data_IF_917571456461
#
_entry.id   IF_917571456461
#
_cell.length_a   1.000
_cell.length_b   1.000
_cell.length_c   1.000
_cell.angle_alpha   90.00
_cell.angle_beta   90.00
_cell.angle_gamma   90.00
#
_symmetry.space_group_name_H-M   'P 1'
#
loop_
_entity.id
_entity.type
_entity.pdbx_description
1 polymer ?
#
# COMPACT_ATOMS: atom_id res chain seq x y z
N UNK A 1 24.93 -15.28 -0.49
CA UNK A 1 24.65 -13.66 -0.82
C UNK A 1 25.65 -14.23 -2.18
N UNK A 2 26.61 -14.38 -2.37
CA UNK A 2 27.54 -14.60 -3.40
C UNK A 2 27.08 -15.57 -4.27
N UNK A 3 26.70 -16.76 -3.79
CA UNK A 3 25.59 -18.05 -5.25
C UNK A 3 24.42 -17.04 -5.50
N UNK A 4 23.80 -16.24 -5.01
CA UNK A 4 22.49 -15.88 -5.29
C UNK A 4 22.31 -14.52 -6.46
N UNK A 5 24.23 -14.56 -6.24
CA UNK A 5 24.46 -13.28 -7.38
C UNK A 5 25.00 -13.52 -8.72
N UNK A 6 25.61 -14.51 -8.76
CA UNK A 6 26.10 -15.43 -10.04
C UNK A 6 24.73 -15.94 -10.64
N UNK A 7 23.83 -16.84 -10.03
CA UNK A 7 22.53 -17.17 -10.50
C UNK A 7 22.00 -15.95 -11.36
N UNK A 8 21.79 -14.60 -10.71
CA UNK A 8 21.09 -13.61 -11.15
C UNK A 8 21.80 -12.97 -12.72
N UNK A 9 22.75 -13.03 -12.46
CA UNK A 9 24.34 -12.89 -13.67
C UNK A 9 24.35 -13.98 -14.97
N UNK A 10 23.93 -15.15 -15.07
CA UNK A 10 23.33 -16.37 -15.26
C UNK A 10 22.08 -16.04 -16.23
N UNK A 11 20.99 -15.60 -15.12
CA UNK A 11 19.59 -15.23 -15.80
C UNK A 11 19.88 -13.51 -16.83
N UNK A 12 20.40 -12.88 -16.51
CA UNK A 12 20.80 -11.41 -17.14
C UNK A 12 22.08 -11.27 -17.31
N UNK A 13 22.79 -11.64 -18.49
CA UNK A 13 23.92 -11.70 -19.03
C UNK A 13 24.49 -9.88 -18.71
N UNK A 14 23.81 -8.63 -19.08
CA UNK A 14 23.74 -7.59 -19.36
C UNK A 14 24.53 -7.45 -17.56
N UNK A 15 24.01 -7.57 -16.76
CA UNK A 15 24.37 -7.20 -15.10
C UNK A 15 25.28 -7.60 -14.60
N UNK A 16 26.06 -6.78 -13.45
CA UNK A 16 26.75 -7.08 -12.73
C UNK A 16 27.04 -7.79 -11.42
N UNK A 17 28.21 -8.81 -10.91
CA UNK A 17 28.08 -9.18 -9.70
C UNK A 17 28.37 -8.06 -8.93
N UNK A 18 28.81 -7.31 -8.46
CA UNK A 18 29.23 -5.72 -7.81
C UNK A 18 28.22 -5.39 -7.67
N UNK A 19 26.98 -5.44 -8.80
CA UNK A 19 26.31 -4.05 -8.55
C UNK A 19 25.20 -5.31 -7.24
N UNK A 20 24.95 -6.26 -7.42
CA UNK A 20 24.36 -7.22 -5.96
C UNK A 20 24.77 -7.41 -5.33
N UNK A 21 26.38 -7.64 -5.11
CA UNK A 21 26.90 -8.03 -3.80
C UNK A 21 28.29 -7.37 -3.54
N UNK A 22 28.60 -6.91 -2.43
CA UNK A 22 29.87 -6.54 -2.16
C UNK A 22 30.80 -6.67 -0.76
N UNK A 23 31.56 -7.77 -1.35
CA UNK A 23 31.87 -8.13 0.43
C UNK A 23 32.08 -7.40 1.04
N UNK A 24 32.41 -7.38 2.73
CA UNK A 24 32.92 -6.67 3.07
C UNK A 24 34.60 -6.45 3.02
N UNK A 25 34.88 -5.29 3.34
CA UNK A 25 36.51 -5.30 3.48
C UNK A 25 36.77 -4.58 5.28
N UNK A 26 37.84 -5.83 5.49
CA UNK A 26 38.41 -5.74 7.01
C UNK A 26 39.49 -4.60 6.93
N UNK A 27 39.42 -3.71 8.18
CA UNK A 27 39.93 -2.70 8.53
C UNK A 27 41.37 -2.73 8.21
N UNK A 28 42.30 -4.14 8.05
CA UNK A 28 43.60 -3.84 7.35
C UNK A 28 43.82 -3.76 6.08
N UNK A 29 42.58 -4.08 5.67
CA UNK A 29 42.75 -3.73 4.18
C UNK A 29 42.24 -2.26 3.50
N UNK A 30 41.39 -1.66 4.29
CA UNK A 30 40.45 -0.67 3.84
C UNK A 30 41.52 0.39 4.12
N UNK A 31 41.53 1.30 2.92
CA UNK A 31 42.48 2.54 2.93
C UNK A 31 41.77 3.84 3.77
N UNK A 32 40.58 3.32 4.47
CA UNK A 32 39.91 4.49 5.23
C UNK A 32 40.99 4.00 6.97
N UNK A 33 41.53 2.99 6.86
CA UNK A 33 41.30 2.49 8.51
C UNK A 33 40.46 2.12 9.18
N UNK A 34 39.61 1.51 8.61
CA UNK A 34 37.77 1.35 9.15
C UNK A 34 37.55 0.16 8.15
N UNK A 35 36.79 -0.75 9.34
CA UNK A 35 36.17 -1.95 8.48
C UNK A 35 34.98 -0.95 7.31
N UNK A 36 34.12 -1.56 6.32
CA UNK A 36 33.65 -1.39 5.56
C UNK A 36 32.50 -2.23 5.47
N UNK A 37 31.58 -2.46 5.58
CA UNK A 37 30.23 -3.39 5.65
C UNK A 37 30.09 -4.09 4.25
N UNK A 38 29.30 -4.90 3.86
CA UNK A 38 28.87 -5.53 2.64
C UNK A 38 27.73 -4.35 1.93
N UNK A 39 27.70 -4.57 0.65
CA UNK A 39 26.85 -3.09 0.29
C UNK A 39 26.46 -4.08 -1.27
N UNK A 40 25.77 -3.21 -1.74
CA UNK A 40 24.96 -4.03 -3.07
C UNK A 40 23.50 -4.34 -2.96
N UNK A 41 22.73 -4.58 -4.20
CA UNK A 41 20.93 -4.18 -4.41
C UNK A 41 20.33 -5.11 -3.27
N UNK A 42 21.43 -6.34 -3.16
CA UNK A 42 20.85 -7.75 -2.52
C UNK A 42 20.55 -7.62 -0.89
N UNK A 43 21.81 -6.86 -0.63
CA UNK A 43 22.44 -6.47 1.08
C UNK A 43 21.27 -5.15 1.52
N UNK A 44 20.89 -4.34 0.55
CA UNK A 44 20.08 -3.46 0.86
C UNK A 44 19.10 -3.75 1.27
N UNK A 45 18.31 -4.88 0.18
CA UNK A 45 16.75 -5.30 -0.22
C UNK A 45 16.56 -6.13 1.56
N UNK A 46 17.77 -7.36 1.29
CA UNK A 46 17.56 -7.59 2.76
C UNK A 46 17.37 -7.04 4.29
N UNK A 47 18.18 -6.23 4.18
CA UNK A 47 18.54 -4.87 5.20
C UNK A 47 16.97 -4.30 5.26
N UNK A 48 16.39 -4.04 4.58
CA UNK A 48 15.05 -3.26 4.44
C UNK A 48 14.10 -4.31 4.86
N UNK A 49 14.07 -5.00 4.36
CA UNK A 49 12.92 -5.75 4.60
C UNK A 49 13.19 -6.61 5.92
N UNK A 50 14.03 -6.69 6.49
CA UNK A 50 14.07 -7.25 7.86
C UNK A 50 13.75 -5.94 8.83
N UNK A 51 14.36 -4.52 8.55
CA UNK A 51 13.87 -3.40 9.69
C UNK A 51 12.16 -3.51 9.06
N UNK A 52 12.00 -3.40 7.84
CA UNK A 52 10.15 -3.71 7.74
C UNK A 52 9.21 -4.39 8.49
N UNK A 53 9.96 -5.97 8.55
CA UNK A 53 9.64 -7.20 9.57
C UNK A 53 9.64 -6.72 10.91
N UNK A 54 10.21 -5.93 11.56
CA UNK A 54 10.99 -5.44 12.77
C UNK A 54 9.57 -5.15 13.47
N UNK A 55 9.29 -3.97 12.34
CA UNK A 55 8.48 -2.64 12.30
C UNK A 55 7.45 -3.13 12.82
N UNK A 56 6.75 -3.79 11.59
CA UNK A 56 5.10 -5.21 12.02
C UNK A 56 5.26 -6.12 13.14
N UNK A 57 6.27 -6.29 13.69
CA UNK A 57 6.32 -7.20 14.90
C UNK A 57 6.55 -6.17 16.18
N UNK A 58 7.05 -5.22 16.09
CA UNK A 58 6.77 -4.31 17.20
C UNK A 58 5.33 -3.79 17.25
N UNK A 59 4.76 -3.24 16.24
CA UNK A 59 3.21 -2.88 15.72
C UNK A 59 2.24 -3.50 16.69
N UNK A 60 2.55 -4.85 16.42
CA UNK A 60 2.04 -5.87 17.17
C UNK A 60 1.82 -5.37 18.63
N UNK A 61 0.54 -4.73 18.87
CA UNK A 61 0.40 -4.27 20.06
C UNK A 61 -0.38 -5.59 21.03
N UNK A 62 -0.19 -5.46 22.46
CA UNK A 62 -0.85 -6.31 23.06
C UNK A 62 -2.34 -7.09 23.16
N UNK A 63 -2.89 -6.36 22.28
CA UNK A 63 -3.97 -6.55 22.58
C UNK A 63 -4.70 -7.58 21.23
N UNK A 64 -3.97 -8.85 21.22
CA UNK A 64 -4.30 -9.84 21.25
C UNK A 64 -4.85 -11.14 21.90
N UNK A 65 -4.91 -10.44 23.30
CA UNK A 65 -6.29 -10.86 23.79
C UNK A 65 -7.46 -10.96 22.90
N UNK A 66 -7.97 -12.33 22.42
CA UNK A 66 -9.26 -12.55 22.13
C UNK A 66 -10.11 -12.15 23.16
N UNK A 67 -10.86 -11.53 23.66
CA UNK A 67 -12.28 -11.14 24.21
C UNK A 67 -13.06 -12.08 23.90
N UNK A 68 -13.10 -13.00 23.99
CA UNK A 68 -14.09 -14.14 23.96
C UNK A 68 -15.96 -13.63 24.40
N UNK A 69 -15.83 -12.82 23.86
CA UNK A 69 -17.30 -12.06 24.62
C UNK A 69 -18.55 -13.30 24.15
N UNK A 70 -19.12 -13.73 25.16
CA UNK A 70 -20.19 -14.96 25.02
C UNK A 70 -21.34 -14.92 24.17
N UNK A 71 -21.73 -13.52 23.27
CA UNK A 71 -22.52 -12.74 22.89
C UNK A 71 -22.72 -13.31 21.01
N UNK A 72 -22.01 -13.64 20.73
CA UNK A 72 -21.48 -13.42 19.22
C UNK A 72 -22.61 -15.06 18.33
N UNK A 73 -23.10 -16.14 18.93
CA UNK A 73 -23.58 -17.24 18.36
C UNK A 73 -25.02 -16.29 17.12
N UNK A 74 -25.73 -15.75 18.16
CA UNK A 74 -26.88 -15.48 17.44
C UNK A 74 -26.33 -14.84 16.11
N UNK A 75 -25.52 -13.86 16.09
CA UNK A 75 -25.03 -13.12 14.64
C UNK A 75 -24.81 -13.52 13.78
N UNK A 76 -23.44 -14.74 14.12
CA UNK A 76 -23.39 -15.83 13.07
C UNK A 76 -23.91 -16.95 12.35
N UNK A 77 -25.10 -17.59 13.19
CA UNK A 77 -26.15 -17.65 12.79
C UNK A 77 -27.19 -17.03 11.60
N UNK A 78 -27.69 -15.90 11.70
CA UNK A 78 -27.99 -14.88 10.90
C UNK A 78 -27.12 -14.68 9.65
N UNK A 79 -25.93 -14.34 9.86
CA UNK A 79 -24.97 -14.24 8.60
C UNK A 79 -25.42 -15.34 7.34
N UNK A 80 -25.04 -16.71 8.18
CA UNK A 80 -25.01 -18.17 7.89
C UNK A 80 -26.36 -18.46 6.94
N UNK A 81 -27.30 -18.09 7.57
CA UNK A 81 -28.80 -18.27 7.35
C UNK A 81 -28.92 -17.67 6.03
N UNK A 82 -28.53 -15.83 5.83
CA UNK A 82 -28.71 -14.82 5.05
C UNK A 82 -28.16 -15.05 4.16
N UNK A 83 -26.30 -16.01 3.97
CA UNK A 83 -25.36 -16.23 2.97
C UNK A 83 -26.19 -17.26 2.49
N UNK A 84 -27.02 -18.51 2.58
CA UNK A 84 -27.41 -19.50 2.57
C UNK A 84 -28.54 -19.25 1.24
N UNK A 85 -29.44 -18.52 1.97
CA UNK A 85 -30.51 -17.64 1.59
C UNK A 85 -30.17 -16.58 -0.18
N UNK A 86 -28.89 -15.96 0.07
CA UNK A 86 -28.40 -15.43 -1.55
C UNK A 86 -27.93 -16.35 -2.33
N UNK A 87 -27.90 -17.87 -2.23
CA UNK A 87 -27.37 -18.66 -2.94
C UNK A 87 -28.27 -19.24 -3.81
N UNK A 88 -29.49 -19.17 -3.14
CA UNK A 88 -31.16 -19.89 -3.44
C UNK A 88 -31.87 -18.79 -3.77
N UNK A 89 -31.86 -18.05 -3.65
CA UNK A 89 -33.00 -16.66 -3.91
C UNK A 89 -32.05 -15.62 -4.36
N UNK A 90 -33.16 -15.12 -5.21
CA UNK A 90 -32.35 -13.36 -6.25
C UNK A 90 -33.92 -12.93 -6.04
N UNK A 91 -34.50 -12.43 -5.71
CA UNK A 91 -36.42 -11.82 -4.95
C UNK A 91 -36.52 -12.26 -3.78
N UNK A 92 -37.64 -11.50 -3.68
CA UNK A 92 -37.71 -10.11 -3.81
C UNK A 92 -36.33 -9.17 -3.51
N UNK A 93 -36.27 -8.49 -4.28
CA UNK A 93 -34.83 -7.28 -4.19
C UNK A 93 -34.96 -6.47 -2.63
N UNK A 94 -35.54 -6.44 -2.22
CA UNK A 94 -35.47 -5.39 -0.86
C UNK A 94 -35.07 -6.97 0.32
N UNK A 95 -35.27 -7.69 0.09
CA UNK A 95 -34.40 -9.25 0.82
C UNK A 95 -33.13 -9.34 0.74
N UNK A 96 -33.10 -9.50 -0.85
CA UNK A 96 -31.50 -9.28 -1.59
C UNK A 96 -30.73 -8.34 -1.47
N UNK A 97 -31.00 -7.11 -0.80
CA UNK A 97 -30.50 -5.68 -0.23
C UNK A 97 -30.36 -5.87 1.13
N UNK A 98 -31.12 -6.51 1.97
CA UNK A 98 -31.26 -6.98 3.43
C UNK A 98 -30.24 -7.95 3.61
N UNK A 99 -29.98 -9.09 3.24
CA UNK A 99 -29.34 -10.29 3.36
C UNK A 99 -27.99 -10.03 2.53
N UNK A 100 -27.56 -9.18 2.04
CA UNK A 100 -26.37 -8.03 1.42
C UNK A 100 -25.92 -7.69 2.06
N UNK A 101 -26.57 -6.62 2.94
CA UNK A 101 -26.03 -5.80 3.68
C UNK A 101 -25.12 -6.75 5.09
N UNK A 102 -26.07 -7.31 5.69
CA UNK A 102 -25.98 -8.77 6.86
C UNK A 102 -24.95 -9.00 6.32
N UNK A 103 -24.21 -10.04 5.07
CA UNK A 103 -23.27 -10.62 4.95
C UNK A 103 -21.58 -9.88 4.58
N UNK A 104 -22.09 -8.27 4.78
CA UNK A 104 -20.95 -7.44 3.86
C UNK A 104 -19.84 -7.40 4.27
N UNK A 105 -19.42 -7.47 5.77
CA UNK A 105 -18.36 -8.06 6.41
C UNK A 105 -17.93 -9.82 6.59
N UNK A 106 -18.67 -10.63 6.40
CA UNK A 106 -18.29 -11.80 6.05
C UNK A 106 -17.62 -12.21 4.29
N UNK A 107 -18.43 -11.73 3.99
CA UNK A 107 -17.69 -11.50 2.33
C UNK A 107 -16.23 -10.09 2.53
N UNK A 108 -16.83 -9.80 2.71
CA UNK A 108 -14.72 -8.40 2.95
C UNK A 108 -13.73 -9.74 3.48
N UNK A 109 -14.28 -10.16 4.83
CA UNK A 109 -13.39 -11.04 5.33
C UNK A 109 -12.67 -12.31 4.34
N UNK A 110 -13.69 -13.33 4.04
CA UNK A 110 -13.52 -14.12 3.05
C UNK A 110 -12.93 -13.41 1.85
N UNK A 111 -12.95 -13.11 1.55
CA UNK A 111 -12.47 -12.54 -0.42
C UNK A 111 -11.14 -11.82 0.40
N UNK A 112 -10.86 -11.07 1.51
CA UNK A 112 -9.62 -10.47 1.77
C UNK A 112 -8.62 -11.65 2.39
N UNK A 113 -8.85 -12.74 2.87
CA UNK A 113 -8.18 -14.22 3.41
C UNK A 113 -7.75 -15.23 2.16
N UNK A 114 -8.61 -14.56 1.36
CA UNK A 114 -8.13 -16.21 0.54
C UNK A 114 -7.68 -15.12 -0.88
N UNK A 115 -6.38 -15.12 -1.30
CA UNK A 115 -5.51 -14.51 -1.78
C UNK A 115 -5.23 -15.24 -3.02
N UNK A 116 -5.53 -16.80 -3.38
CA UNK A 116 -5.96 -17.60 -4.73
C UNK A 116 -6.95 -17.36 -5.25
N UNK A 117 -7.96 -16.32 -4.47
CA UNK A 117 -9.59 -17.28 -4.84
C UNK A 117 -9.39 -16.06 -6.44
N UNK A 118 -10.14 -16.74 -7.41
CA UNK A 118 -10.62 -16.39 -8.24
C UNK A 118 -11.87 -15.67 -8.47
N UNK A 119 -11.98 -14.79 -9.29
CA UNK A 119 -12.85 -13.68 -9.52
C UNK A 119 -14.44 -15.00 -9.62
N UNK A 120 -14.55 -15.71 -11.01
CA UNK A 120 -15.23 -16.77 -10.78
C UNK A 120 -15.78 -17.40 -9.75
N UNK A 121 -14.93 -18.09 -8.85
CA UNK A 121 -15.38 -18.62 -7.39
C UNK A 121 -16.05 -17.42 -6.57
N UNK A 122 -16.38 -16.03 -6.79
CA UNK A 122 -16.81 -15.20 -6.32
C UNK A 122 -18.30 -15.03 -6.56
N UNK A 123 -18.45 -15.35 -7.78
CA UNK A 123 -19.82 -15.31 -8.99
C UNK A 123 -20.34 -16.49 -8.48
N UNK A 124 -19.40 -17.70 -7.96
CA UNK A 124 -20.25 -18.95 -7.78
C UNK A 124 -20.50 -19.37 -6.34
N UNK A 125 -19.63 -18.35 -5.40
CA UNK A 125 -19.79 -18.28 -4.10
C UNK A 125 -21.20 -17.48 -3.72
N UNK A 126 -21.78 -16.22 -4.64
CA UNK A 126 -22.62 -15.43 -4.41
C UNK A 126 -23.30 -15.36 -6.16
N UNK A 127 -24.18 -15.91 -6.34
CA UNK A 127 -24.95 -16.34 -7.65
C UNK A 127 -25.46 -14.69 -8.00
N UNK A 128 -26.43 -14.15 -6.83
CA UNK A 128 -26.74 -12.87 -6.79
C UNK A 128 -26.06 -12.26 -7.58
N UNK A 129 -25.17 -11.97 -7.58
CA UNK A 129 -23.90 -11.00 -8.46
C UNK A 129 -24.16 -11.44 -10.08
N UNK A 130 -24.81 -12.37 -10.71
CA UNK A 130 -24.93 -12.61 -11.78
C UNK A 130 -26.31 -11.85 -12.56
N UNK A 131 -27.21 -11.59 -11.44
CA UNK A 131 -28.79 -10.73 -11.98
C UNK A 131 -28.24 -9.39 -12.29
N UNK A 132 -29.72 -8.72 -12.99
CA UNK A 132 -29.17 -7.99 -14.39
C UNK A 132 -29.06 -6.17 -13.09
N UNK A 133 -29.73 -6.29 -11.66
CA UNK A 133 -29.38 -5.37 -10.86
C UNK A 133 -28.38 -5.56 -9.69
N UNK A 134 -27.40 -6.49 -10.00
CA UNK A 134 -26.26 -6.57 -9.12
C UNK A 134 -25.49 -5.74 -9.07
N UNK A 135 -25.41 -4.55 -10.00
CA UNK A 135 -24.77 -3.54 -10.16
C UNK A 135 -24.83 -2.42 -8.58
N UNK A 136 -26.31 -2.49 -8.01
CA UNK A 136 -26.40 -1.48 -6.76
C UNK A 136 -26.30 -2.61 -5.47
N UNK A 137 -25.98 -3.92 -5.88
CA UNK A 137 -25.39 -4.45 -4.34
C UNK A 137 -23.97 -4.16 -4.58
N UNK A 138 -23.07 -3.49 -5.53
CA UNK A 138 -22.20 -3.28 -5.43
C UNK A 138 -21.89 -1.83 -4.86
N UNK A 139 -22.99 -0.85 -5.73
CA UNK A 139 -22.73 0.42 -5.15
C UNK A 139 -23.48 0.32 -3.74
N UNK A 140 -24.19 -0.49 -2.80
CA UNK A 140 -24.28 -0.61 -0.95
C UNK A 140 -22.53 -0.78 -0.22
N UNK A 141 -22.00 -1.88 -1.35
CA UNK A 141 -21.02 -2.23 -0.71
C UNK A 141 -20.27 -0.64 -0.43
N UNK A 142 -19.87 -0.07 -1.75
CA UNK A 142 -19.35 1.24 -1.29
C UNK A 142 -19.84 2.22 -0.62
N UNK A 143 -21.27 2.35 -0.54
CA UNK A 143 -21.58 3.33 0.39
C UNK A 143 -20.84 2.64 1.90
N UNK A 144 -21.13 1.52 2.30
CA UNK A 144 -20.59 1.40 3.50
C UNK A 144 -19.46 1.29 3.53
N UNK A 145 -18.38 1.67 2.75
CA UNK A 145 -17.05 1.87 3.24
C UNK A 145 -16.53 3.55 3.62
N UNK A 146 -17.43 3.93 4.07
CA UNK A 146 -17.92 5.34 4.29
C UNK A 146 -16.87 6.36 3.91
N UNK A 147 -16.49 6.08 2.49
CA UNK A 147 -15.07 6.77 1.93
C UNK A 147 -15.79 8.61 2.01
N UNK A 148 -14.62 8.97 1.53
CA UNK A 148 -14.91 10.70 1.72
C UNK A 148 -16.10 11.04 0.88
N UNK A 149 -16.69 11.87 1.27
CA UNK A 149 -17.90 12.15 0.36
C UNK A 149 -17.31 13.30 -0.63
N UNK A 150 -15.91 13.71 -0.55
CA UNK A 150 -15.30 14.61 -0.84
C UNK A 150 -15.18 14.54 -2.22
N UNK A 151 -15.37 15.21 -3.42
CA UNK A 151 -15.54 14.60 -4.62
C UNK A 151 -14.19 15.07 -5.35
N UNK A 152 -13.30 14.42 -6.00
CA UNK A 152 -11.96 14.90 -6.22
C UNK A 152 -12.69 15.96 -7.80
N UNK A 153 -12.43 16.87 -7.54
CA UNK A 153 -12.55 18.09 -8.53
C UNK A 153 -11.25 18.94 -9.27
N UNK A 154 -10.99 18.63 -10.08
CA UNK A 154 -9.59 19.51 -11.11
C UNK A 154 -9.71 20.61 -10.48
N UNK A 155 -9.97 21.64 -9.71
CA UNK A 155 -9.71 22.81 -8.69
C UNK A 155 -8.95 21.78 -7.31
N UNK A 156 -9.14 20.82 -6.86
CA UNK A 156 -9.18 20.41 -5.37
C UNK A 156 -7.87 20.34 -6.07
N UNK A 157 -7.73 19.10 -7.02
CA UNK A 157 -6.41 18.19 -7.56
C UNK A 157 -5.37 19.74 -7.85
N UNK A 158 -5.45 20.83 -8.40
CA UNK A 158 -4.60 22.06 -8.55
C UNK A 158 -4.20 22.38 -7.16
N UNK A 159 -5.17 22.43 -6.83
CA UNK A 159 -4.70 23.19 -5.34
C UNK A 159 -3.80 22.02 -4.38
N UNK A 160 -3.93 20.81 -4.73
CA UNK A 160 -3.15 20.51 -4.30
C UNK A 160 -1.68 19.76 -4.50
N UNK A 161 -1.79 20.22 -6.10
CA UNK A 161 -0.90 19.53 -6.80
C UNK A 161 0.66 21.02 -6.28
N UNK A 162 0.06 21.90 -6.78
CA UNK A 162 0.46 23.39 -5.97
C UNK A 162 1.02 23.88 -4.84
N UNK A 163 0.02 23.26 -3.64
CA UNK A 163 0.94 22.61 -2.55
C UNK A 163 2.00 22.21 -2.12
N UNK A 164 2.04 20.89 -2.57
CA UNK A 164 2.93 19.63 -3.02
C UNK A 164 4.42 20.53 -3.48
N UNK A 165 3.94 21.52 -4.54
CA UNK A 165 5.21 21.30 -5.43
C UNK A 165 5.64 22.95 -4.20
N UNK A 166 5.10 23.48 -3.97
CA UNK A 166 5.42 24.14 -3.01
C UNK A 166 6.30 23.91 -2.25
N UNK A 167 5.80 22.93 -0.71
CA UNK A 167 6.23 22.22 -0.26
C UNK A 167 8.08 21.61 -0.83
N UNK A 168 7.90 20.63 -1.70
CA UNK A 168 8.71 20.09 -2.25
C UNK A 168 8.94 20.06 -3.46
N UNK A 169 9.71 21.27 -4.26
CA UNK A 169 10.17 21.40 -5.77
C UNK A 169 11.17 20.26 -6.12
N UNK A 170 11.36 20.46 -7.42
CA UNK A 170 11.66 19.36 -8.42
C UNK A 170 13.35 19.87 -7.58
N UNK A 171 14.31 18.50 -7.85
CA UNK A 171 15.44 18.77 -7.72
C UNK A 171 16.32 19.74 -8.50
N UNK A 172 17.65 20.58 -8.01
CA UNK A 172 18.20 20.98 -8.82
C UNK A 172 19.15 20.43 -10.25
N UNK A 173 19.23 19.19 -9.79
CA UNK A 173 19.57 17.74 -10.29
C UNK A 173 19.02 16.80 -11.29
N UNK A 174 18.03 17.55 -11.72
CA UNK A 174 16.46 16.60 -11.71
C UNK A 174 15.81 17.36 -13.31
N UNK A 175 16.56 17.11 -14.28
CA UNK A 175 16.27 17.81 -15.35
C UNK A 175 15.07 17.33 -16.19
N UNK A 176 14.68 16.40 -15.57
CA UNK A 176 13.40 15.98 -16.24
C UNK A 176 12.02 15.74 -15.53
N UNK A 177 12.40 16.14 -14.36
CA UNK A 177 11.26 17.21 -13.32
C UNK A 177 11.15 18.68 -13.57
N UNK A 178 12.04 19.22 -14.13
CA UNK A 178 12.45 20.48 -14.66
C UNK A 178 11.30 20.74 -15.95
N UNK A 179 11.71 19.50 -16.73
CA UNK A 179 11.20 19.89 -18.14
C UNK A 179 9.15 19.41 -18.08
N UNK A 180 9.11 18.59 -16.91
CA UNK A 180 7.55 18.68 -16.34
C UNK A 180 6.93 20.00 -16.12
N UNK A 181 7.70 20.47 -15.22
CA UNK A 181 7.37 22.12 -14.23
C UNK A 181 6.96 22.52 -15.58
N UNK A 182 8.06 22.68 -16.34
CA UNK A 182 8.04 24.00 -17.40
C UNK A 182 7.05 23.68 -18.71
N UNK A 183 6.85 22.38 -18.87
CA UNK A 183 5.44 22.15 -19.95
C UNK A 183 4.51 22.07 -18.98
N UNK A 184 3.75 22.27 -18.00
CA UNK A 184 2.54 22.34 -17.28
C UNK A 184 2.44 23.97 -16.86
N UNK A 185 3.71 24.53 -16.95
CA UNK A 185 3.80 26.22 -16.79
C UNK A 185 3.24 27.01 -17.75
N UNK A 186 3.97 26.60 -18.90
CA UNK A 186 4.11 27.30 -19.94
C UNK A 186 3.63 26.73 -21.16
N UNK A 187 3.28 25.83 -21.70
CA UNK A 187 2.48 25.10 -22.80
C UNK A 187 0.95 25.41 -22.37
N UNK A 188 0.70 26.61 -23.14
CA UNK A 188 -0.71 27.03 -23.00
C UNK A 188 -1.67 26.15 -24.00
N UNK A 189 -1.26 25.04 -24.78
CA UNK A 189 -2.12 24.35 -25.46
C UNK A 189 -2.47 22.98 -25.02
N UNK A 190 -1.78 22.58 -23.46
CA UNK A 190 -2.00 21.61 -22.41
C UNK A 190 -3.80 21.54 -22.65
N UNK A 191 -4.34 20.75 -22.35
CA UNK A 191 -5.54 20.21 -22.05
C UNK A 191 -5.56 19.95 -20.87
N UNK A 192 -6.44 19.95 -19.79
CA UNK A 192 -6.56 19.48 -18.53
C UNK A 192 -6.33 18.25 -18.02
N UNK A 193 -6.32 17.93 -18.73
CA UNK A 193 -6.61 15.99 -18.47
C UNK A 193 -4.78 15.88 -19.08
N UNK A 194 -4.09 16.09 -20.39
CA UNK A 194 -2.60 16.16 -20.35
C UNK A 194 -1.71 16.93 -19.23
N UNK A 195 -2.48 17.88 -18.73
CA UNK A 195 -1.90 18.75 -17.43
C UNK A 195 -2.02 17.43 -16.34
N UNK A 196 -3.12 17.17 -16.22
CA UNK A 196 -2.85 15.85 -15.02
C UNK A 196 -2.04 14.95 -15.19
N UNK A 197 -1.74 14.34 -15.95
CA UNK A 197 -1.20 13.15 -16.19
C UNK A 197 0.13 13.56 -16.23
N UNK A 198 0.35 14.65 -16.90
CA UNK A 198 1.82 15.57 -16.33
C UNK A 198 2.28 15.62 -14.78
N UNK A 199 0.99 16.24 -14.35
CA UNK A 199 1.59 15.70 -12.73
C UNK A 199 1.65 15.14 -12.09
N UNK A 200 0.80 13.98 -12.31
CA UNK A 200 0.99 12.50 -12.27
C UNK A 200 2.21 12.19 -12.36
N UNK A 201 3.01 12.00 -13.28
CA UNK A 201 3.93 11.63 -13.68
C UNK A 201 5.18 12.52 -13.28
N UNK A 202 4.96 13.67 -12.43
CA UNK A 202 6.13 14.52 -11.80
C UNK A 202 6.17 13.96 -10.28
N UNK A 203 4.84 13.71 -9.57
CA UNK A 203 4.95 13.53 -8.72
C UNK A 203 5.74 12.73 -8.00
N UNK A 204 6.56 11.55 -8.29
CA UNK A 204 7.54 10.48 -8.25
C UNK A 204 8.66 11.40 -7.97
N UNK A 205 8.93 12.35 -8.56
CA UNK A 205 10.16 13.27 -8.36
C UNK A 205 9.83 14.26 -7.49
N UNK A 206 8.82 14.49 -6.97
CA UNK A 206 8.86 15.07 -5.89
C UNK A 206 8.63 14.63 -4.72
N UNK A 207 8.28 13.58 -5.01
CA UNK A 207 7.87 12.65 -3.55
C UNK A 207 8.28 11.17 -3.55
N UNK A 208 9.90 11.04 -4.00
CA UNK A 208 10.50 9.93 -4.24
C UNK A 208 10.46 8.94 -3.54
N UNK A 209 9.46 7.76 -3.94
CA UNK A 209 9.55 6.75 -2.27
C UNK A 209 11.13 6.76 -1.78
N UNK A 210 10.61 6.84 -0.37
CA UNK A 210 11.89 6.81 0.37
C UNK A 210 12.34 5.26 0.99
N UNK A 211 13.26 5.16 0.07
CA UNK A 211 13.50 3.75 0.17
C UNK A 211 14.50 3.99 1.46
N UNK A 212 14.52 4.72 1.73
CA UNK A 212 15.38 5.11 3.23
C UNK A 212 14.77 5.90 4.01
N UNK A 213 14.48 5.12 5.27
CA UNK A 213 13.63 6.17 6.49
C UNK A 213 14.85 6.28 7.10
N UNK A 214 15.29 7.34 6.96
CA UNK A 214 16.16 8.10 7.54
C UNK A 214 15.73 8.29 9.26
N UNK A 215 15.11 7.64 9.92
CA UNK A 215 15.05 8.35 11.21
C UNK A 215 16.44 9.10 11.91
N UNK A 216 15.93 10.70 12.15
CA UNK A 216 16.79 11.37 12.40
C UNK A 216 17.35 10.26 14.06
N UNK A 217 18.97 10.33 14.11
CA UNK A 217 19.26 10.33 14.83
C UNK A 217 18.78 11.47 16.18
N UNK A 218 17.83 11.44 17.43
CA UNK A 218 18.21 12.08 18.31
C UNK A 218 19.59 11.87 19.04
N UNK A 219 20.17 12.75 18.28
CA UNK A 219 21.71 13.04 18.86
C UNK A 219 21.04 13.25 20.86
N UNK A 220 21.89 12.59 21.68
CA UNK A 220 21.43 12.87 23.33
C UNK A 220 20.97 11.76 24.31
N UNK A 221 21.89 11.24 24.68
CA UNK A 221 21.24 10.39 25.77
C UNK A 221 20.37 11.08 26.57
N UNK A 222 18.94 10.51 27.04
CA UNK A 222 18.67 10.56 28.15
C UNK A 222 17.81 9.70 28.41
N UNK A 223 17.37 9.22 29.45
CA UNK A 223 16.80 8.65 30.26
C UNK A 223 14.94 8.21 30.15
N UNK A 224 14.58 7.34 30.27
CA UNK A 224 12.90 7.34 29.94
C UNK A 224 12.27 8.39 31.04
N UNK A 225 11.24 9.15 31.07
CA UNK A 225 10.74 9.77 32.09
C UNK A 225 9.25 9.07 31.15
N UNK A 226 8.51 7.98 32.35
CA UNK A 226 7.34 8.17 31.96
C UNK A 226 6.58 9.06 32.41
N UNK A 227 5.50 9.39 31.81
CA UNK A 227 4.39 10.73 32.32
C UNK A 227 3.43 10.06 32.00
N UNK A 228 2.51 10.15 33.62
CA UNK A 228 1.42 9.23 33.78
C UNK A 228 0.62 10.82 33.49
N UNK A 229 -0.46 10.33 32.42
CA UNK A 229 -1.59 11.46 32.35
C UNK A 229 -1.95 11.48 33.82
N UNK A 230 -2.62 12.63 34.34
CA UNK A 230 -3.71 12.44 35.12
C UNK A 230 -4.87 13.33 34.26
#
# INVERSE_FOLDING_TARGET
MKPSTEEIVKLFPTEDTSTYYIPPISKKISRIGKSLISRGKLVDKYRNKTRALKLIHEWKSPDDRRTDSPDSSSDEDAILEAKAWLQSHSMPWEIVVTNWKLTAEYRRKSIKSNRNLKLSQIFESWPILKHPNAYTLIEEDYSCLKLSTRELTLESWTTFFTKVLAVRPPKKDDDAAKAFVELIQYDEKLTDNAKVVAQLRLLPHLLPPKNRFRVKKISGNHRYLNVKIA
#
